data_IF_794747546894
#
_entry.id   IF_794747546894
#
_cell.length_a   1.000
_cell.length_b   1.000
_cell.length_c   1.000
_cell.angle_alpha   90.00
_cell.angle_beta   90.00
_cell.angle_gamma   90.00
#
_symmetry.space_group_name_H-M   'P 1'
#
loop_
_entity.id
_entity.type
_entity.pdbx_description
1 polymer ?
#
# COMPACT_ATOMS: atom_id res chain seq x y z
N UNK A 1 -0.22 -82.55 -37.94
CA UNK A 1 -1.19 -81.66 -37.92
C UNK A 1 -1.09 -80.42 -37.14
N UNK A 2 -0.80 -79.36 -37.73
CA UNK A 2 -0.19 -78.18 -37.49
C UNK A 2 -1.60 -77.11 -36.86
N UNK A 3 -1.47 -76.52 -35.69
CA UNK A 3 -2.51 -75.81 -34.99
C UNK A 3 -1.73 -74.26 -34.97
N UNK A 4 -1.79 -73.34 -36.24
CA UNK A 4 -1.34 -71.75 -36.11
C UNK A 4 -2.10 -71.39 -35.21
N UNK A 5 -1.27 -70.78 -33.89
CA UNK A 5 -2.16 -69.56 -33.31
C UNK A 5 -2.60 -68.12 -33.79
N UNK A 6 -4.41 -67.97 -33.30
CA UNK A 6 -4.55 -66.62 -33.99
C UNK A 6 -3.92 -65.77 -33.26
N UNK A 7 -3.10 -64.88 -34.41
CA UNK A 7 -2.97 -63.02 -33.97
C UNK A 7 -4.02 -62.22 -33.26
N UNK A 8 -4.53 -62.10 -32.04
CA UNK A 8 -5.40 -61.07 -32.17
C UNK A 8 -4.85 -59.73 -32.56
N UNK A 9 -4.88 -58.93 -32.99
CA UNK A 9 -4.72 -57.44 -33.55
C UNK A 9 -5.84 -56.31 -31.98
N UNK A 10 -5.14 -56.35 -31.06
CA UNK A 10 -5.70 -55.20 -30.39
C UNK A 10 -5.41 -53.91 -30.70
N UNK A 11 -6.52 -53.32 -31.44
CA UNK A 11 -6.60 -51.64 -31.83
C UNK A 11 -6.92 -50.70 -30.57
N UNK A 12 -5.55 -49.91 -30.18
CA UNK A 12 -5.72 -48.72 -28.93
C UNK A 12 -6.56 -47.77 -29.89
N UNK A 13 -7.60 -47.61 -28.91
CA UNK A 13 -8.31 -46.71 -29.52
C UNK A 13 -7.41 -45.41 -28.57
N UNK A 14 -7.24 -44.35 -29.08
CA UNK A 14 -6.44 -43.26 -28.45
C UNK A 14 -7.75 -42.00 -28.34
N UNK A 15 -8.21 -42.07 -27.16
CA UNK A 15 -9.30 -40.74 -26.84
C UNK A 15 -8.38 -39.55 -26.43
N UNK A 16 -8.39 -38.92 -27.52
CA UNK A 16 -7.77 -37.72 -27.82
C UNK A 16 -9.00 -36.53 -26.74
N UNK A 17 -8.77 -36.70 -25.60
CA UNK A 17 -9.47 -35.84 -24.56
C UNK A 17 -8.84 -34.38 -24.79
N UNK A 18 -9.62 -34.04 -25.57
CA UNK A 18 -9.35 -32.13 -26.03
C UNK A 18 -9.74 -31.20 -24.56
N UNK A 19 -8.58 -31.75 -23.83
CA UNK A 19 -9.09 -30.60 -22.55
C UNK A 19 -10.04 -29.15 -22.87
N UNK A 20 -10.73 -28.98 -22.50
CA UNK A 20 -11.48 -27.67 -22.58
C UNK A 20 -10.71 -26.09 -22.98
N UNK A 21 -10.48 -25.78 -24.05
CA UNK A 21 -9.84 -24.43 -24.09
C UNK A 21 -10.42 -23.54 -22.49
N UNK A 22 -9.77 -23.23 -22.28
CA UNK A 22 -9.40 -21.93 -20.71
C UNK A 22 -10.79 -21.29 -21.28
N UNK A 23 -11.89 -20.77 -21.26
CA UNK A 23 -12.87 -19.57 -21.51
C UNK A 23 -12.01 -18.71 -21.62
N UNK A 24 -11.75 -17.27 -22.35
CA UNK A 24 -10.94 -16.14 -22.41
C UNK A 24 -11.71 -15.24 -21.36
N UNK A 25 -11.45 -15.37 -20.17
CA UNK A 25 -11.80 -14.51 -18.97
C UNK A 25 -11.96 -13.00 -19.01
N UNK A 26 -11.21 -12.45 -19.91
CA UNK A 26 -10.95 -10.91 -20.34
C UNK A 26 -12.00 -10.70 -21.48
N UNK A 27 -12.53 -11.67 -22.07
CA UNK A 27 -13.61 -11.68 -23.51
C UNK A 27 -12.60 -11.01 -24.90
N UNK A 28 -13.20 -10.49 -25.48
CA UNK A 28 -12.59 -9.67 -26.69
C UNK A 28 -11.22 -8.74 -26.18
N UNK A 29 -10.58 -8.50 -25.35
CA UNK A 29 -9.81 -8.21 -24.83
C UNK A 29 -8.03 -8.64 -24.68
N UNK A 30 -8.13 -9.91 -25.43
CA UNK A 30 -7.03 -10.30 -24.99
C UNK A 30 -5.86 -9.76 -26.53
N UNK A 31 -6.48 -9.71 -27.40
CA UNK A 31 -5.46 -9.12 -28.31
C UNK A 31 -4.92 -7.77 -28.03
N UNK A 32 -5.49 -6.37 -27.20
CA UNK A 32 -5.22 -5.56 -26.10
C UNK A 32 -3.87 -5.90 -25.13
N UNK A 33 -4.32 -7.11 -24.79
CA UNK A 33 -3.35 -7.65 -23.62
C UNK A 33 -2.04 -7.82 -24.09
N UNK A 34 -2.28 -8.98 -25.03
CA UNK A 34 -1.05 -9.17 -26.38
C UNK A 34 0.10 -7.97 -26.86
N UNK A 35 -1.08 -7.10 -27.44
CA UNK A 35 -0.08 -5.75 -27.92
C UNK A 35 0.67 -4.98 -26.33
N UNK A 36 -0.22 -5.13 -25.77
CA UNK A 36 0.49 -4.53 -24.05
C UNK A 36 1.97 -5.00 -23.57
N UNK A 37 1.74 -6.85 -23.58
CA UNK A 37 2.47 -7.40 -23.58
C UNK A 37 4.35 -7.43 -24.88
N UNK A 38 3.75 -6.95 -25.76
CA UNK A 38 4.30 -6.73 -26.79
C UNK A 38 5.61 -5.29 -26.79
N UNK A 39 4.45 -4.15 -26.46
CA UNK A 39 4.60 -2.69 -26.21
C UNK A 39 5.58 -2.82 -24.78
N UNK A 40 6.09 -3.71 -23.64
CA UNK A 40 6.49 -3.73 -22.45
C UNK A 40 8.09 -4.69 -22.99
N UNK A 41 7.94 -5.78 -24.17
CA UNK A 41 8.86 -6.56 -24.42
C UNK A 41 9.73 -5.97 -24.95
N UNK A 42 9.00 -4.46 -26.29
CA UNK A 42 10.32 -3.70 -26.76
C UNK A 42 10.58 -2.71 -25.99
N UNK A 43 10.30 -1.58 -24.99
CA UNK A 43 10.65 -1.03 -24.08
C UNK A 43 11.67 -1.78 -23.01
N UNK A 44 11.66 -3.20 -22.67
CA UNK A 44 12.63 -3.47 -21.42
C UNK A 44 13.33 -4.89 -21.76
N UNK A 45 14.00 -4.63 -22.95
CA UNK A 45 14.37 -5.88 -23.69
C UNK A 45 14.21 -7.48 -23.19
N UNK A 46 12.87 -7.69 -22.93
CA UNK A 46 12.60 -8.75 -22.31
C UNK A 46 11.74 -9.51 -23.98
N UNK A 47 11.91 -11.03 -23.55
CA UNK A 47 11.14 -11.88 -23.88
C UNK A 47 9.94 -11.73 -24.29
N UNK A 48 9.07 -11.38 -25.34
CA UNK A 48 7.55 -11.46 -25.63
C UNK A 48 6.42 -12.44 -25.09
N UNK A 49 7.35 -13.96 -25.38
CA UNK A 49 6.83 -14.95 -25.28
C UNK A 49 6.76 -15.70 -23.43
N UNK A 50 7.29 -15.11 -23.00
CA UNK A 50 7.52 -15.03 -21.54
C UNK A 50 6.22 -14.08 -20.68
N UNK A 51 6.29 -12.68 -21.05
CA UNK A 51 5.11 -12.09 -20.59
C UNK A 51 3.80 -12.35 -21.38
N UNK A 52 3.57 -13.08 -22.74
CA UNK A 52 2.40 -13.50 -22.92
C UNK A 52 1.98 -14.59 -22.66
N UNK A 53 3.12 -15.46 -21.86
CA UNK A 53 2.84 -16.88 -21.09
C UNK A 53 2.14 -15.86 -19.42
N UNK A 54 3.28 -15.66 -19.19
CA UNK A 54 2.58 -14.95 -17.73
C UNK A 54 0.92 -14.32 -17.83
N UNK A 55 0.70 -13.40 -18.55
CA UNK A 55 -0.63 -12.71 -19.10
C UNK A 55 -1.87 -14.33 -19.44
N UNK A 56 -1.47 -14.79 -19.91
CA UNK A 56 -2.20 -15.88 -20.07
C UNK A 56 -3.26 -16.38 -18.98
N UNK A 57 -2.65 -16.48 -17.90
CA UNK A 57 -2.76 -17.03 -16.82
C UNK A 57 -3.54 -16.35 -15.80
N UNK A 58 -3.40 -15.26 -16.80
CA UNK A 58 -4.59 -13.73 -15.72
C UNK A 58 -6.14 -13.86 -15.73
N UNK A 59 -6.68 -13.70 -14.82
CA UNK A 59 -7.79 -13.96 -14.69
C UNK A 59 -8.73 -12.87 -14.75
N UNK A 60 -10.22 -12.36 -14.94
CA UNK A 60 -10.80 -11.53 -15.17
C UNK A 60 -11.70 -11.25 -14.25
N UNK A 61 -11.79 -10.69 -13.02
CA UNK A 61 -12.22 -10.46 -11.44
C UNK A 61 -13.40 -9.20 -11.07
N UNK A 62 -14.46 -9.55 -11.94
CA UNK A 62 -15.82 -8.91 -11.61
C UNK A 62 -15.63 -8.26 -10.20
N UNK A 63 -15.02 -8.93 -8.82
CA UNK A 63 -15.49 -9.06 -7.51
C UNK A 63 -14.50 -7.76 -7.13
N UNK A 64 -13.41 -6.96 -8.00
CA UNK A 64 -11.97 -6.44 -8.14
C UNK A 64 -12.69 -4.97 -8.53
N UNK A 65 -14.05 -4.52 -10.01
CA UNK A 65 -14.29 -3.87 -10.16
C UNK A 65 -15.08 -3.40 -9.61
N UNK A 66 -15.88 -3.92 -8.65
CA UNK A 66 -17.18 -3.58 -7.99
C UNK A 66 -16.41 -3.44 -6.49
N UNK A 67 -15.39 -3.30 -6.51
CA UNK A 67 -14.42 -2.95 -4.66
C UNK A 67 -13.75 -1.93 -5.00
N UNK A 68 -13.51 -1.40 -6.51
CA UNK A 68 -12.57 -0.20 -6.33
C UNK A 68 -13.56 1.07 -7.18
N UNK A 69 -14.88 0.25 -7.71
CA UNK A 69 -16.26 1.00 -7.76
C UNK A 69 -16.93 1.79 -6.72
N UNK A 70 -16.75 0.96 -5.89
CA UNK A 70 -17.77 1.49 -4.34
C UNK A 70 -17.27 3.01 -4.38
N UNK A 71 -18.12 3.86 -3.98
CA UNK A 71 -17.89 5.18 -3.32
C UNK A 71 -16.87 4.97 -2.21
N UNK A 72 -15.76 5.81 -2.31
CA UNK A 72 -15.25 6.32 -1.06
C UNK A 72 -15.93 7.25 -0.13
N UNK A 73 -16.88 6.62 0.02
CA UNK A 73 -18.08 7.64 1.11
C UNK A 73 -16.89 8.06 1.75
N UNK A 74 -16.92 9.49 2.19
CA UNK A 74 -16.21 9.91 3.19
C UNK A 74 -16.80 9.94 4.63
N UNK A 75 -15.55 8.81 4.54
CA UNK A 75 -16.39 8.10 6.35
C UNK A 75 -15.69 9.42 7.44
N UNK A 76 -16.81 10.25 8.26
CA UNK A 76 -16.21 10.99 9.28
C UNK A 76 -15.70 10.26 10.10
N UNK A 77 -14.54 10.95 10.66
CA UNK A 77 -13.37 10.55 11.62
C UNK A 77 -13.91 9.95 12.89
N UNK A 78 -14.97 10.17 13.35
CA UNK A 78 -15.54 9.21 14.89
C UNK A 78 -16.12 7.75 14.19
N UNK A 79 -16.08 7.60 12.98
CA UNK A 79 -15.97 6.50 12.74
C UNK A 79 -15.11 5.61 11.87
N UNK A 80 -13.96 6.56 11.57
CA UNK A 80 -12.92 5.90 10.91
C UNK A 80 -11.80 5.52 11.55
N UNK A 81 -11.32 6.65 13.08
CA UNK A 81 -10.97 6.56 13.53
C UNK A 81 -10.85 5.06 14.40
N UNK A 82 -12.07 4.73 15.24
CA UNK A 82 -11.78 2.93 15.98
C UNK A 82 -11.46 1.46 14.76
N UNK A 83 -11.37 2.25 13.33
CA UNK A 83 -10.76 1.01 12.45
C UNK A 83 -9.49 0.43 12.88
N UNK A 84 -8.81 1.42 13.54
CA UNK A 84 -7.15 1.36 13.67
C UNK A 84 -6.88 1.69 14.79
N UNK A 85 -7.66 2.38 15.92
CA UNK A 85 -7.22 2.66 17.39
C UNK A 85 -8.17 1.78 17.76
N UNK A 86 -7.37 0.74 18.25
CA UNK A 86 -8.11 -0.35 19.22
C UNK A 86 -6.88 -0.98 19.97
N UNK A 87 -7.25 -1.21 21.09
CA UNK A 87 -6.49 -1.85 22.21
C UNK A 87 -6.06 -2.94 21.34
N UNK A 88 -6.56 -4.23 20.86
CA UNK A 88 -6.05 -5.76 20.23
C UNK A 88 -4.90 -5.27 19.33
N UNK A 89 -4.79 -3.46 18.52
CA UNK A 89 -3.90 -3.10 17.65
C UNK A 89 -2.59 -2.96 18.50
N UNK A 90 -3.13 -2.14 19.09
CA UNK A 90 -2.45 -1.14 19.86
C UNK A 90 -1.38 -2.74 20.65
N UNK A 91 -1.96 -3.46 21.19
CA UNK A 91 -1.15 -4.60 22.09
C UNK A 91 -0.27 -5.22 21.30
N UNK A 92 -0.59 -5.86 19.77
CA UNK A 92 0.11 -6.64 18.41
C UNK A 92 0.79 -5.80 17.93
N UNK A 93 1.10 -4.43 18.01
CA UNK A 93 2.04 -3.46 17.36
C UNK A 93 3.26 -3.22 18.61
N UNK A 94 2.98 -3.39 19.78
CA UNK A 94 3.83 -3.55 21.13
C UNK A 94 4.84 -4.77 20.72
N UNK A 95 4.03 -5.91 20.65
CA UNK A 95 4.70 -7.09 20.53
C UNK A 95 5.31 -7.41 18.68
N UNK A 96 4.89 -7.06 17.63
CA UNK A 96 5.12 -6.89 16.62
C UNK A 96 7.49 -5.98 16.73
N UNK A 97 6.92 -4.42 17.80
CA UNK A 97 7.78 -3.64 18.06
C UNK A 97 8.88 -4.48 18.49
N UNK A 98 8.72 -5.30 19.85
CA UNK A 98 9.31 -5.98 21.05
C UNK A 98 10.03 -7.10 19.64
N UNK A 99 9.54 -8.57 18.93
CA UNK A 99 10.04 -8.74 18.25
C UNK A 99 11.17 -8.47 17.39
N UNK A 100 11.04 -7.08 16.62
CA UNK A 100 11.76 -7.02 15.73
C UNK A 100 12.23 -5.35 16.01
N UNK A 101 12.73 -5.61 17.01
CA UNK A 101 13.47 -4.27 17.69
C UNK A 101 14.84 -3.58 16.95
N UNK A 102 15.33 -4.68 17.00
CA UNK A 102 16.63 -4.47 16.01
C UNK A 102 16.75 -4.21 14.52
N UNK A 103 16.08 -4.76 14.25
CA UNK A 103 15.47 -3.96 12.76
C UNK A 103 14.67 -2.96 12.40
N UNK A 104 13.98 -3.12 13.49
CA UNK A 104 12.87 -1.31 13.59
C UNK A 104 13.91 -0.06 13.87
N UNK A 105 14.92 -0.49 15.05
CA UNK A 105 15.74 0.58 15.42
C UNK A 105 16.24 0.88 14.60
N UNK A 106 17.33 -0.01 13.81
CA UNK A 106 18.39 0.62 12.46
C UNK A 106 17.69 1.17 11.37
N UNK A 107 16.13 0.43 10.92
CA UNK A 107 15.85 1.21 9.69
C UNK A 107 15.74 2.63 10.34
N UNK A 108 14.88 3.09 12.09
CA UNK A 108 14.73 4.30 12.00
C UNK A 108 16.07 4.66 12.36
N UNK A 109 17.34 4.35 12.91
CA UNK A 109 18.85 5.33 12.39
C UNK A 109 19.19 5.30 11.27
N UNK A 110 19.20 4.88 10.36
CA UNK A 110 19.60 4.53 8.85
C UNK A 110 18.75 5.73 7.88
N UNK A 111 17.62 5.95 8.23
CA UNK A 111 16.49 7.01 7.57
C UNK A 111 16.25 7.80 8.24
N UNK A 112 16.28 8.29 9.54
CA UNK A 112 16.18 9.15 10.11
C UNK A 112 14.27 9.17 10.76
N UNK A 113 13.63 7.89 10.68
CA UNK A 113 12.30 7.66 10.31
C UNK A 113 12.06 7.47 11.76
N UNK A 114 10.72 7.89 12.92
CA UNK A 114 10.04 7.47 13.69
C UNK A 114 10.03 5.98 13.93
N UNK A 115 10.41 5.01 14.77
CA UNK A 115 10.43 3.68 14.98
C UNK A 115 8.48 3.50 15.57
N UNK A 116 8.23 4.22 16.13
CA UNK A 116 6.37 4.55 16.26
C UNK A 116 6.15 4.27 15.20
N UNK A 117 6.29 5.20 14.01
CA UNK A 117 5.75 5.49 12.62
C UNK A 117 5.41 4.49 11.94
N UNK A 118 7.16 3.89 11.89
CA UNK A 118 6.85 2.68 11.40
C UNK A 118 6.22 1.27 11.44
N UNK A 119 6.32 1.10 12.88
CA UNK A 119 4.96 0.17 13.28
C UNK A 119 4.23 0.63 13.28
N UNK A 120 3.68 1.93 13.38
CA UNK A 120 2.23 1.96 12.55
C UNK A 120 1.80 2.25 11.43
N UNK A 121 2.54 2.36 10.53
CA UNK A 121 1.99 2.09 9.23
C UNK A 121 2.00 0.46 8.75
N UNK A 122 2.93 -0.26 9.06
CA UNK A 122 2.44 -1.84 9.25
C UNK A 122 1.73 -2.58 9.91
N UNK A 123 1.34 -1.51 10.95
CA UNK A 123 -0.26 -2.23 11.84
C UNK A 123 -1.41 -1.74 11.06
N UNK A 124 -1.18 -0.37 10.47
CA UNK A 124 -2.53 0.46 9.52
C UNK A 124 -2.40 -0.43 8.54
N UNK A 125 -1.36 -0.91 7.72
CA UNK A 125 -1.72 -1.73 5.98
C UNK A 125 -1.98 -3.28 6.36
N UNK A 126 -1.11 -3.82 6.96
CA UNK A 126 -1.53 -4.90 7.00
C UNK A 126 -1.84 -5.81 8.58
N UNK A 127 -1.96 -5.17 9.46
CA UNK A 127 -2.21 -5.76 10.98
C UNK A 127 -1.05 -6.49 11.68
N UNK A 128 0.67 -5.92 11.02
CA UNK A 128 1.46 -6.44 11.45
C UNK A 128 2.51 -7.82 10.63
N UNK A 129 1.49 -7.39 8.89
CA UNK A 129 1.72 -8.68 8.67
C UNK A 129 1.12 -9.89 8.21
N UNK A 130 -0.04 -9.71 9.01
CA UNK A 130 -1.09 -10.66 9.12
C UNK A 130 -2.00 -10.81 7.74
N UNK A 131 -2.85 -9.67 7.27
CA UNK A 131 -3.66 -9.66 6.10
C UNK A 131 -2.89 -8.81 4.88
N UNK A 132 -2.02 -9.74 4.54
CA UNK A 132 -1.24 -8.86 2.84
C UNK A 132 -2.14 -8.71 1.60
N UNK A 133 -3.64 -9.33 1.66
CA UNK A 133 -4.31 -9.75 0.90
C UNK A 133 -4.42 -11.09 0.50
N UNK A 134 -5.42 -10.84 -0.98
CA UNK A 134 -6.36 -12.06 -0.86
C UNK A 134 -6.40 -12.40 -2.69
N UNK A 135 -6.14 -10.88 -3.16
CA UNK A 135 -5.90 -11.12 -4.93
C UNK A 135 -4.99 -11.87 -5.31
N UNK A 136 -5.20 -12.23 -6.39
CA UNK A 136 -3.65 -12.61 -7.49
C UNK A 136 -3.16 -10.85 -7.72
N UNK A 137 -1.81 -10.49 -7.65
CA UNK A 137 -1.63 -8.96 -8.24
C UNK A 137 -1.42 -8.93 -9.51
N UNK A 138 -0.95 -9.97 -10.37
CA UNK A 138 -1.49 -10.31 -11.71
C UNK A 138 -3.42 -10.41 -12.18
N UNK A 139 -3.83 -11.13 -11.16
CA UNK A 139 -5.21 -10.50 -11.56
C UNK A 139 -6.09 -9.26 -11.75
N UNK A 140 -5.30 -8.85 -10.53
CA UNK A 140 -5.93 -7.26 -9.88
C UNK A 140 -5.54 -6.26 -11.00
N UNK A 141 -3.70 -6.27 -11.59
CA UNK A 141 -3.66 -5.65 -12.03
C UNK A 141 -4.34 -5.40 -13.41
N UNK A 142 -4.32 -6.92 -14.13
CA UNK A 142 -4.50 -7.12 -15.69
C UNK A 142 -6.28 -6.64 -15.52
N UNK A 143 -7.32 -6.94 -14.79
CA UNK A 143 -8.67 -6.56 -14.68
C UNK A 143 -8.75 -5.11 -14.69
N UNK A 144 -7.81 -4.49 -13.68
CA UNK A 144 -7.71 -2.58 -13.58
C UNK A 144 -7.59 -1.97 -14.86
N UNK A 145 -6.25 -2.71 -15.74
CA UNK A 145 -5.65 -2.09 -17.00
C UNK A 145 -6.17 -2.51 -17.77
N UNK A 146 -7.49 -3.25 -17.92
CA UNK A 146 -8.23 -3.50 -19.78
C UNK A 146 -9.83 -3.41 -19.29
N UNK A 147 -10.28 -3.24 -17.75
CA UNK A 147 -11.62 -3.16 -17.24
C UNK A 147 -12.26 -1.73 -16.80
N UNK A 148 -10.87 -0.94 -16.26
CA UNK A 148 -11.40 0.04 -15.35
C UNK A 148 -11.06 1.29 -16.05
N UNK A 149 -11.34 1.65 -17.28
CA UNK A 149 -11.31 3.04 -18.05
C UNK A 149 -10.91 4.28 -17.15
N UNK A 150 -11.48 4.58 -16.07
CA UNK A 150 -10.93 5.84 -14.89
C UNK A 150 -9.59 5.74 -15.02
N UNK A 151 -8.93 4.71 -14.44
CA UNK A 151 -7.60 4.53 -14.44
C UNK A 151 -6.96 3.59 -14.95
N UNK A 152 -7.07 2.79 -16.25
CA UNK A 152 -6.74 2.15 -16.89
C UNK A 152 -4.89 2.46 -17.69
N UNK A 153 -4.59 3.48 -17.47
CA UNK A 153 -3.22 3.69 -17.71
C UNK A 153 -2.20 3.62 -16.77
N UNK A 154 -3.29 4.17 -15.71
CA UNK A 154 -2.20 3.76 -13.79
C UNK A 154 -2.08 2.44 -13.71
N UNK A 155 -2.95 2.08 -13.85
CA UNK A 155 -2.89 0.13 -13.67
C UNK A 155 -2.24 -0.35 -15.07
N UNK A 156 -2.11 -0.39 -16.17
CA UNK A 156 -1.30 -0.44 -17.21
C UNK A 156 0.48 0.03 -16.59
N UNK A 157 0.93 0.82 -16.15
CA UNK A 157 2.33 0.87 -15.56
C UNK A 157 2.13 0.31 -14.47
N UNK A 158 1.41 0.15 -13.33
CA UNK A 158 1.61 -0.90 -12.29
C UNK A 158 1.51 -2.33 -12.79
N UNK A 159 0.66 -3.07 -13.62
CA UNK A 159 1.38 -4.01 -14.53
C UNK A 159 2.56 -4.44 -14.97
N UNK A 160 2.90 -3.32 -15.54
CA UNK A 160 4.67 -2.82 -16.14
C UNK A 160 5.69 -3.53 -15.12
N UNK A 161 5.34 -2.55 -14.46
CA UNK A 161 6.12 -2.68 -13.07
C UNK A 161 6.15 -3.96 -12.20
N UNK A 162 4.99 -4.08 -12.03
CA UNK A 162 4.52 -5.71 -11.96
C UNK A 162 5.60 -7.10 -12.15
N UNK A 163 5.06 -6.78 -13.46
CA UNK A 163 6.50 -7.91 -14.49
C UNK A 163 7.74 -7.52 -14.45
N UNK A 164 8.16 -6.76 -14.47
CA UNK A 164 9.89 -6.58 -14.21
C UNK A 164 9.97 -6.79 -12.96
N UNK A 165 9.41 -6.32 -11.69
CA UNK A 165 9.75 -6.67 -10.34
C UNK A 165 9.76 -8.20 -10.40
N UNK A 166 9.05 -9.11 -10.87
CA UNK A 166 8.82 -10.28 -10.22
C UNK A 166 10.40 -11.07 -11.62
N UNK A 167 10.54 -10.93 -12.35
CA UNK A 167 11.84 -10.29 -12.83
C UNK A 167 13.35 -10.28 -11.90
N UNK A 168 13.07 -9.03 -11.60
CA UNK A 168 14.34 -8.56 -10.82
C UNK A 168 14.56 -9.21 -9.17
N UNK A 169 13.25 -9.17 -8.83
CA UNK A 169 13.12 -10.47 -7.13
C UNK A 169 12.97 -11.63 -7.67
N UNK A 170 13.09 -12.49 -8.84
CA UNK A 170 13.03 -13.65 -8.81
C UNK A 170 11.86 -14.29 -8.15
N UNK A 171 10.59 -13.44 -8.14
CA UNK A 171 9.28 -14.74 -7.62
C UNK A 171 7.91 -14.83 -8.62
N UNK A 172 7.69 -15.98 -8.35
CA UNK A 172 6.84 -16.32 -9.64
C UNK A 172 5.56 -15.70 -9.57
N UNK A 173 5.41 -14.39 -10.48
CA UNK A 173 4.10 -13.55 -10.97
C UNK A 173 2.73 -14.25 -10.74
N UNK A 174 2.48 -15.58 -11.09
CA UNK A 174 1.44 -16.45 -10.83
C UNK A 174 1.30 -16.49 -9.23
N UNK A 175 1.87 -16.61 -8.58
CA UNK A 175 1.75 -16.97 -6.57
C UNK A 175 1.22 -15.49 -6.05
N UNK A 176 1.61 -14.59 -6.43
CA UNK A 176 2.07 -13.08 -5.26
C UNK A 176 0.44 -12.80 -4.94
N UNK A 177 -0.10 -12.69 -3.97
CA UNK A 177 -0.75 -12.36 -3.36
C UNK A 177 -1.16 -10.77 -2.56
N UNK A 178 -2.29 -9.91 -3.08
CA UNK A 178 -2.18 -8.50 -2.68
C UNK A 178 -3.49 -7.53 -2.46
N UNK A 179 -3.79 -6.73 -2.12
CA UNK A 179 -4.89 -6.02 -2.47
C UNK A 179 -5.81 -6.06 -3.51
N UNK A 180 -6.87 -5.98 -3.43
CA UNK A 180 -7.97 -5.38 -4.99
C UNK A 180 -7.26 -4.17 -5.90
N UNK A 181 -6.53 -3.50 -5.64
CA UNK A 181 -5.42 -2.84 -6.14
C UNK A 181 -4.13 -2.95 -6.52
N UNK A 182 -3.68 -4.30 -6.11
CA UNK A 182 -2.51 -4.79 -6.32
C UNK A 182 -1.23 -3.92 -5.38
N UNK A 183 -1.52 -3.60 -4.13
CA UNK A 183 -0.62 -3.29 -3.45
C UNK A 183 -0.21 -4.82 -2.71
N UNK A 184 1.23 -4.88 -2.97
CA UNK A 184 1.48 -6.16 -1.82
C UNK A 184 2.35 -5.92 -0.96
N UNK A 185 2.45 -7.14 -0.04
CA UNK A 185 3.74 -6.91 0.97
C UNK A 185 2.84 -7.18 2.49
N UNK A 186 3.97 -6.88 3.01
CA UNK A 186 3.92 -6.17 4.45
C UNK A 186 3.53 -5.33 4.72
N UNK A 187 4.37 -3.92 4.05
CA UNK A 187 4.01 -2.30 4.30
C UNK A 187 2.94 -2.17 2.90
N UNK A 188 2.42 -2.84 1.92
CA UNK A 188 1.47 -2.84 0.45
C UNK A 188 2.06 -2.01 -0.01
N UNK A 189 3.05 -2.04 -0.41
CA UNK A 189 3.90 -1.14 -2.06
C UNK A 189 3.05 -1.84 -3.02
N UNK A 190 2.58 -0.86 -4.15
CA UNK A 190 2.42 -1.02 -5.30
C UNK A 190 3.40 -1.33 -6.01
N UNK A 191 3.46 -2.01 -7.43
CA UNK A 191 4.69 -2.46 -7.72
C UNK A 191 5.81 -1.37 -8.26
N UNK A 192 4.80 -0.43 -8.61
CA UNK A 192 6.30 0.65 -8.87
C UNK A 192 7.08 1.49 -7.74
N UNK A 193 6.08 1.66 -6.43
CA UNK A 193 6.52 2.00 -5.38
C UNK A 193 7.70 0.80 -4.53
N UNK A 194 7.48 -0.63 -4.69
CA UNK A 194 7.96 -1.82 -4.43
C UNK A 194 9.48 -0.92 -5.18
N UNK A 195 9.54 -1.31 -6.64
CA UNK A 195 10.95 -1.32 -7.78
C UNK A 195 11.76 0.09 -7.17
N UNK A 196 10.80 1.34 -6.70
CA UNK A 196 11.16 2.78 -6.39
C UNK A 196 11.70 2.74 -5.06
N UNK A 197 11.14 2.41 -4.12
CA UNK A 197 11.92 2.70 -2.73
C UNK A 197 12.04 1.11 -1.75
N UNK A 198 11.62 -0.09 -2.34
CA UNK A 198 12.07 -1.13 -1.43
C UNK A 198 13.73 -1.22 -1.53
N UNK A 199 13.98 -1.84 -0.47
CA UNK A 199 15.53 -1.93 0.14
C UNK A 199 15.88 -3.27 1.10
N UNK A 200 16.98 -3.92 0.54
CA UNK A 200 17.56 -5.27 1.22
C UNK A 200 17.99 -4.81 2.74
N UNK A 201 17.34 -5.18 3.64
CA UNK A 201 17.40 -4.14 5.05
C UNK A 201 18.23 -5.48 5.95
N UNK A 202 18.32 -6.79 5.44
CA UNK A 202 19.17 -7.64 6.35
C UNK A 202 20.48 -7.90 5.42
N UNK A 203 20.51 -7.48 4.32
CA UNK A 203 22.09 -7.74 3.40
C UNK A 203 22.27 -8.86 3.04
N UNK A 204 20.47 -9.89 2.80
CA UNK A 204 20.74 -10.75 2.31
C UNK A 204 21.24 -10.99 0.14
N UNK A 205 21.07 -9.49 -0.16
CA UNK A 205 20.97 -9.99 -1.90
C UNK A 205 19.35 -9.35 -2.31
N UNK A 206 18.33 -9.78 -1.38
CA UNK A 206 16.98 -9.25 -2.06
C UNK A 206 16.18 -8.41 -1.40
N UNK A 207 15.08 -7.91 -1.48
CA UNK A 207 14.25 -6.80 -0.76
C UNK A 207 13.07 -7.35 -1.32
N UNK A 208 12.28 -8.59 0.13
CA UNK A 208 11.31 -9.78 -0.08
C UNK A 208 10.32 -8.61 1.29
N UNK A 209 9.67 -8.04 0.70
CA UNK A 209 8.43 -7.49 0.92
C UNK A 209 7.47 -8.02 1.58
N UNK A 210 7.39 -9.56 1.26
CA UNK A 210 6.29 -10.79 1.08
C UNK A 210 6.47 -11.04 2.32
N UNK A 211 7.96 -11.29 2.81
CA UNK A 211 8.00 -12.41 4.10
C UNK A 211 9.18 -11.97 4.91
N UNK A 212 10.16 -10.85 4.58
CA UNK A 212 11.08 -10.65 5.24
C UNK A 212 10.69 -9.28 6.05
N UNK A 213 10.54 -9.12 7.41
CA UNK A 213 10.41 -8.27 8.21
C UNK A 213 11.43 -6.85 7.81
N UNK A 214 12.72 -7.12 8.11
CA UNK A 214 13.84 -6.10 8.01
C UNK A 214 13.69 -5.78 6.75
N UNK A 215 13.51 -6.51 5.48
CA UNK A 215 13.13 -5.52 4.36
C UNK A 215 11.76 -4.80 4.53
N UNK A 216 10.97 -4.74 4.86
CA UNK A 216 9.47 -4.21 4.83
C UNK A 216 9.75 -2.73 6.28
N UNK A 217 10.27 -2.81 7.33
CA UNK A 217 10.80 -1.93 7.78
C UNK A 217 11.46 -0.87 7.27
N UNK A 218 12.65 -1.52 6.60
CA UNK A 218 13.31 -0.61 6.38
C UNK A 218 12.99 0.30 4.99
N UNK A 219 12.09 -0.36 4.25
CA UNK A 219 11.44 0.06 3.23
C UNK A 219 10.52 0.97 3.41
N UNK A 220 9.68 0.89 4.57
CA UNK A 220 8.85 2.09 5.24
C UNK A 220 9.74 2.90 5.24
N UNK A 221 10.89 2.86 6.00
CA UNK A 221 11.80 3.77 6.72
C UNK A 221 12.12 4.82 5.44
N UNK A 222 12.35 4.13 4.34
CA UNK A 222 13.19 4.26 3.11
C UNK A 222 12.38 5.15 2.55
N UNK A 223 10.93 4.75 2.20
CA UNK A 223 9.75 5.64 1.27
C UNK A 223 9.59 6.68 2.50
N UNK A 224 9.73 6.92 3.29
CA UNK A 224 9.70 8.65 4.21
C UNK A 224 10.92 9.41 3.98
N UNK A 225 11.95 8.89 3.95
CA UNK A 225 13.30 9.06 3.91
C UNK A 225 13.08 10.02 2.58
N UNK A 226 12.87 9.26 1.48
CA UNK A 226 13.02 9.49 0.28
C UNK A 226 11.89 10.77 -0.01
N UNK A 227 10.77 10.76 0.58
CA UNK A 227 9.57 11.79 0.61
C UNK A 227 9.86 13.19 1.48
N UNK A 228 11.34 12.96 1.97
CA UNK A 228 11.61 14.32 2.97
C UNK A 228 10.94 14.19 4.39
N UNK A 229 11.13 13.11 4.52
CA UNK A 229 10.84 12.93 6.18
C UNK A 229 12.06 14.12 6.87
N UNK A 230 11.36 14.41 7.75
CA UNK A 230 12.35 15.49 8.71
C UNK A 230 12.24 14.66 10.07
N UNK A 231 13.55 14.66 10.43
CA UNK A 231 14.33 13.51 11.81
C UNK A 231 13.55 14.58 13.00
N UNK A 232 12.82 14.15 14.39
CA UNK A 232 12.21 15.24 14.98
C UNK A 232 11.42 16.19 15.00
N UNK A 233 10.95 16.76 13.28
CA UNK A 233 10.20 16.97 13.49
C UNK A 233 8.67 17.06 13.99
N UNK A 234 8.26 17.72 14.64
CA UNK A 234 6.73 17.55 15.17
C UNK A 234 5.90 17.12 13.83
N UNK A 235 4.46 16.21 13.71
CA UNK A 235 3.64 15.35 13.00
C UNK A 235 2.20 16.43 12.91
N UNK A 236 1.53 16.55 13.66
CA UNK A 236 0.62 17.27 13.90
C UNK A 236 0.32 17.32 15.78
N UNK A 237 -0.94 18.44 15.22
CA UNK A 237 -0.61 18.97 16.66
C UNK A 237 -2.38 19.04 16.96
N UNK A 238 -3.60 18.70 17.83
CA UNK A 238 -4.92 19.30 18.22
C UNK A 238 -5.03 20.70 18.54
N UNK A 239 -5.83 21.03 17.93
CA UNK A 239 -5.97 22.72 18.03
C UNK A 239 -7.46 22.74 18.73
N UNK A 240 -7.66 24.07 19.08
CA UNK A 240 -8.95 24.39 19.39
C UNK A 240 -9.35 26.06 19.11
N UNK A 241 -10.46 26.29 18.86
CA UNK A 241 -10.82 27.52 17.77
C UNK A 241 -11.18 29.20 19.07
N UNK A 242 -10.50 29.76 18.91
CA UNK A 242 -11.82 31.13 19.72
C UNK A 242 -12.73 31.59 19.10
N UNK A 243 -13.45 32.34 19.71
CA UNK A 243 -14.91 32.59 19.25
C UNK A 243 -15.31 33.07 17.93
N UNK A 244 -14.50 33.84 17.61
CA UNK A 244 -14.53 34.86 16.58
C UNK A 244 -14.13 34.16 15.20
N UNK A 245 -13.50 33.00 15.94
CA UNK A 245 -12.35 32.08 14.65
C UNK A 245 -12.49 32.39 13.21
N UNK A 246 -11.89 33.06 12.12
CA UNK A 246 -12.24 33.12 10.73
C UNK A 246 -11.59 31.87 10.00
N UNK A 247 -11.91 30.67 10.12
CA UNK A 247 -11.64 29.63 9.61
C UNK A 247 -11.88 28.77 8.46
N UNK A 248 -13.16 29.50 7.45
CA UNK A 248 -14.16 28.89 6.74
C UNK A 248 -13.46 28.30 5.28
N UNK A 249 -12.37 29.67 5.08
CA UNK A 249 -11.05 29.26 3.94
C UNK A 249 -9.83 29.15 4.22
N UNK A 250 -9.46 28.82 5.56
CA UNK A 250 -8.49 28.02 6.07
C UNK A 250 -8.70 26.30 6.17
N UNK A 251 -10.20 25.83 6.72
CA UNK A 251 -9.70 24.55 6.76
C UNK A 251 -10.13 23.79 5.77
N UNK A 252 -9.41 22.58 5.64
CA UNK A 252 -9.14 21.57 4.57
C UNK A 252 -9.23 21.86 3.26
N UNK A 253 -8.39 22.55 2.98
CA UNK A 253 -8.07 22.95 1.72
C UNK A 253 -7.08 22.06 0.68
N UNK A 254 -6.28 21.20 1.13
CA UNK A 254 -5.42 20.22 1.12
C UNK A 254 -4.83 19.88 2.10
N UNK A 255 -3.79 18.76 1.40
CA UNK A 255 -3.19 17.87 2.17
C UNK A 255 -1.71 18.39 2.21
N UNK A 256 -1.16 19.23 1.14
CA UNK A 256 -0.08 19.76 1.02
C UNK A 256 -0.57 21.46 1.84
N UNK A 257 0.52 21.63 2.80
CA UNK A 257 0.90 22.86 3.99
C UNK A 257 0.87 23.69 2.78
N UNK A 258 -0.54 25.09 3.12
CA UNK A 258 -0.45 25.86 2.55
C UNK A 258 -0.83 27.46 3.39
N UNK A 259 -0.41 27.23 4.11
CA UNK A 259 -0.29 28.29 5.50
C UNK A 259 0.24 28.33 6.50
N UNK A 260 0.72 29.16 7.23
CA UNK A 260 1.60 28.64 8.17
C UNK A 260 1.01 28.73 9.98
N UNK A 261 1.63 28.33 10.96
CA UNK A 261 1.09 28.02 11.96
C UNK A 261 1.03 29.39 12.58
N UNK A 262 1.51 30.82 12.37
CA UNK A 262 1.26 31.68 12.86
C UNK A 262 -0.10 32.70 12.06
N UNK A 263 0.11 32.03 10.92
CA UNK A 263 -1.31 32.73 10.25
C UNK A 263 -2.72 32.21 10.65
N UNK A 264 -2.36 30.71 11.05
CA UNK A 264 -3.47 29.81 11.73
C UNK A 264 -3.92 30.39 13.47
N UNK A 265 -2.86 31.23 13.96
CA UNK A 265 -2.69 31.71 14.95
C UNK A 265 -3.79 32.90 15.14
N UNK A 266 -3.21 33.75 13.64
CA UNK A 266 -3.56 35.05 13.63
C UNK A 266 -5.24 35.15 13.21
N UNK A 267 -5.73 33.77 12.92
CA UNK A 267 -7.27 33.40 12.85
C UNK A 267 -7.95 32.94 13.71
N UNK A 268 -7.41 32.91 15.14
CA UNK A 268 -8.11 32.74 16.33
C UNK A 268 -8.19 30.98 16.24
N UNK A 269 -6.97 30.32 15.81
CA UNK A 269 -6.78 28.87 15.96
C UNK A 269 -6.44 29.02 17.24
N UNK A 270 -6.13 28.36 18.07
CA UNK A 270 -5.40 27.88 19.40
C UNK A 270 -4.52 26.89 19.01
N UNK A 271 -3.36 26.76 18.68
CA UNK A 271 -2.25 25.95 18.41
C UNK A 271 -1.57 25.87 19.82
N UNK A 272 -0.18 24.65 20.36
CA UNK A 272 0.12 24.58 21.10
C UNK A 272 1.87 25.90 20.64
N UNK A 273 1.71 26.45 21.96
CA UNK A 273 2.61 27.52 22.03
C UNK A 273 3.88 27.01 21.62
N UNK A 274 4.99 25.86 21.82
CA UNK A 274 6.00 25.57 21.76
C UNK A 274 6.16 25.46 20.15
N UNK A 275 5.21 25.41 19.05
CA UNK A 275 5.29 25.23 17.51
C UNK A 275 5.47 26.68 17.23
N UNK A 276 7.02 26.97 16.48
CA UNK A 276 7.10 28.21 15.48
C UNK A 276 6.13 28.91 14.60
N UNK A 277 6.00 30.20 14.45
CA UNK A 277 4.95 30.84 13.64
C UNK A 277 5.38 30.62 12.56
N UNK A 278 6.20 30.20 11.64
CA UNK A 278 6.65 29.91 10.97
C UNK A 278 6.60 28.63 10.05
N UNK A 279 6.35 27.70 10.51
CA UNK A 279 5.85 26.10 10.31
C UNK A 279 5.17 25.84 9.27
N UNK A 280 5.32 25.76 8.50
CA UNK A 280 4.35 25.41 7.13
C UNK A 280 3.41 24.32 7.65
N UNK A 281 1.86 24.95 7.33
CA UNK A 281 0.61 24.03 8.31
C UNK A 281 0.01 23.92 7.30
N UNK A 282 -1.36 22.77 7.40
CA UNK A 282 -2.81 22.76 7.07
C UNK A 282 -3.97 22.54 7.83
N UNK A 283 -4.66 23.06 8.36
CA UNK A 283 -5.92 23.08 9.35
C UNK A 283 -7.03 22.18 8.81
N UNK A 284 -7.32 21.27 9.28
CA UNK A 284 -8.00 19.71 9.09
C UNK A 284 -9.62 20.16 10.06
N UNK A 285 -10.88 20.15 9.51
CA UNK A 285 -11.74 20.50 10.61
C UNK A 285 -12.15 19.23 9.81
N UNK A 286 -12.39 17.78 11.16
CA UNK A 286 -13.02 16.34 11.63
C UNK A 286 -14.63 16.50 12.13
N UNK A 287 -15.24 15.61 11.51
CA UNK A 287 -16.38 15.05 12.43
C UNK A 287 -16.18 14.03 13.84
N UNK A 288 -15.67 14.86 14.32
CA UNK A 288 -15.75 13.83 16.04
C UNK A 288 -16.82 13.07 16.66
N UNK A 289 -16.55 12.80 17.52
CA UNK A 289 -17.85 11.66 18.15
C UNK A 289 -18.92 13.17 18.88
N UNK A 290 -18.11 14.03 19.17
CA UNK A 290 -18.84 15.31 20.43
C UNK A 290 -18.95 16.52 19.27
N UNK A 291 -18.35 16.41 18.42
CA UNK A 291 -18.60 17.76 17.27
C UNK A 291 -17.44 17.77 16.78
N UNK A 292 -17.13 19.37 16.20
CA UNK A 292 -16.27 18.93 15.48
C UNK A 292 -14.87 19.18 16.00
N UNK A 293 -13.58 18.27 15.75
CA UNK A 293 -11.91 18.41 16.06
C UNK A 293 -11.26 18.74 15.11
N UNK A 294 -9.80 19.64 15.38
CA UNK A 294 -9.38 20.31 14.98
C UNK A 294 -8.04 19.77 14.73
N UNK A 295 -7.17 20.03 13.73
CA UNK A 295 -5.99 19.35 14.16
C UNK A 295 -4.84 19.88 12.77
N UNK A 296 -3.65 20.61 13.32
CA UNK A 296 -2.81 21.25 13.00
C UNK A 296 -1.84 20.20 12.20
N UNK A 297 -1.89 20.03 10.75
CA UNK A 297 -1.11 19.01 10.13
C UNK A 297 0.29 19.68 9.58
N UNK A 298 1.07 18.91 10.00
CA UNK A 298 2.83 19.78 9.89
C UNK A 298 3.34 19.01 8.69
N UNK A 299 4.51 19.64 8.36
CA UNK A 299 5.26 18.50 6.99
C UNK A 299 5.37 17.68 7.09
N UNK A 300 5.83 16.77 7.95
CA UNK A 300 5.91 14.95 8.37
C UNK A 300 4.16 14.47 8.22
N UNK A 301 3.67 15.08 8.77
CA UNK A 301 2.16 14.93 8.51
C UNK A 301 1.66 14.56 6.85
N UNK A 302 2.01 16.09 6.18
CA UNK A 302 1.86 15.66 4.88
C UNK A 302 3.39 14.36 4.29
N UNK A 303 4.58 14.00 4.66
CA UNK A 303 4.83 13.17 4.26
C UNK A 303 3.77 11.62 4.85
N UNK A 304 3.29 11.26 5.90
CA UNK A 304 2.11 10.24 6.15
C UNK A 304 1.62 10.34 4.64
N UNK A 305 0.87 11.20 4.10
CA UNK A 305 0.18 11.72 3.43
C UNK A 305 0.14 11.17 1.93
N UNK A 306 1.45 10.95 1.82
CA UNK A 306 2.50 10.15 0.24
C UNK A 306 1.88 8.89 0.67
N UNK A 307 1.93 8.27 1.33
CA UNK A 307 2.05 6.81 1.49
C UNK A 307 0.59 6.18 1.58
N UNK A 308 -0.46 7.18 1.85
CA UNK A 308 -2.11 7.17 1.70
C UNK A 308 -2.26 8.57 1.54
N UNK A 309 -3.24 8.85 0.49
CA UNK A 309 -3.50 10.10 -0.06
C UNK A 309 -5.07 10.95 0.61
N UNK A 310 -4.96 10.26 2.42
CA UNK A 310 -6.01 10.59 3.68
C UNK A 310 -5.46 11.60 4.56
N UNK A 311 -6.05 12.43 4.67
CA UNK A 311 -5.65 13.21 5.87
C UNK A 311 -6.29 11.87 7.38
N UNK A 312 -7.12 11.64 7.02
CA UNK A 312 -7.68 10.69 8.24
C UNK A 312 -6.69 9.23 8.02
N UNK A 313 -6.46 8.66 7.36
CA UNK A 313 -5.02 7.72 7.30
C UNK A 313 -4.29 8.27 7.85
N UNK A 314 -3.65 9.55 7.75
CA UNK A 314 -2.44 10.13 8.37
C UNK A 314 -2.50 10.31 9.81
N UNK A 315 -3.96 10.87 10.36
CA UNK A 315 -4.06 11.12 11.57
C UNK A 315 -4.25 10.07 12.09
N UNK A 316 -4.82 8.97 11.96
CA UNK A 316 -4.67 7.33 12.40
C UNK A 316 -3.80 6.61 12.77
N UNK A 317 -2.21 6.53 11.85
CA UNK A 317 -1.18 6.46 11.73
C UNK A 317 -0.65 6.96 12.88
N UNK A 318 -0.28 8.37 12.88
CA UNK A 318 -0.04 8.96 13.96
C UNK A 318 -0.50 8.58 15.37
N UNK A 319 -2.43 8.82 15.44
CA UNK A 319 -2.46 8.59 16.87
C UNK A 319 -2.04 6.74 17.32
N UNK A 320 -1.64 5.98 16.09
CA UNK A 320 -1.56 4.53 16.75
C UNK A 320 -0.40 4.79 17.31
N UNK A 321 0.50 5.37 16.31
CA UNK A 321 2.43 5.50 16.46
C UNK A 321 2.40 5.83 18.03
N UNK A 322 1.67 7.25 18.18
CA UNK A 322 1.91 7.98 19.77
C UNK A 322 1.34 7.11 21.09
N UNK A 323 -0.13 6.19 20.89
CA UNK A 323 -0.62 5.30 21.89
C UNK A 323 0.40 4.11 22.09
N UNK A 324 1.51 3.87 21.50
CA UNK A 324 2.15 2.83 21.36
C UNK A 324 3.35 3.29 21.97
N UNK A 325 3.85 4.35 21.64
CA UNK A 325 5.25 5.27 22.25
C UNK A 325 5.03 4.99 23.54
N UNK A 326 3.86 5.75 24.05
CA UNK A 326 3.51 6.04 25.43
C UNK A 326 3.27 4.91 26.40
N UNK A 327 2.79 4.18 25.56
CA UNK A 327 3.23 2.91 26.31
C UNK A 327 3.82 2.38 26.76
N UNK A 328 5.15 1.78 25.52
CA UNK A 328 6.34 1.85 25.96
C UNK A 328 6.66 2.11 26.43
N UNK A 329 6.90 3.40 26.96
CA UNK A 329 7.54 4.32 27.80
C UNK A 329 6.49 4.14 28.95
N UNK A 330 5.81 3.98 29.74
CA UNK A 330 5.44 3.72 30.85
C UNK A 330 6.05 2.09 31.55
N UNK A 331 5.94 1.49 30.47
CA UNK A 331 6.38 0.08 30.78
C UNK A 331 7.51 -0.54 31.01
N UNK A 332 8.49 0.49 30.42
CA UNK A 332 10.24 0.64 30.84
C UNK A 332 10.53 0.88 32.20
#
# INVERSE_FOLDING_TARGET
MNRMPALRLFLALLLAVSLPAAADSFGGKRAAIDAFAEEVAQRHDISVNDLQNILQHAEHRQDILDAISRPAEAMPWYRYRPIFIREDRIEAGLAFWEEHSLEIQRAAEDFGVSEAIIVAIIGVETRYGEHQGRYRVLDALTTLAFDYPPRADFFRRELEHYLLLAEEEGFDPLSIRGSYAGAMGIPQFISSSYRAYAVDGDGDGRRDLLSNTADAVSSVANYFAEHRWREGEPVVTEASLDNDAEIAELANQGRQPYTTVGELRAAGVRIDASLDDDLDATLMELDGEEGKEYWVGLHNFYVITRYNHSPLYALAVWQLSEMMRERRETDA
#
